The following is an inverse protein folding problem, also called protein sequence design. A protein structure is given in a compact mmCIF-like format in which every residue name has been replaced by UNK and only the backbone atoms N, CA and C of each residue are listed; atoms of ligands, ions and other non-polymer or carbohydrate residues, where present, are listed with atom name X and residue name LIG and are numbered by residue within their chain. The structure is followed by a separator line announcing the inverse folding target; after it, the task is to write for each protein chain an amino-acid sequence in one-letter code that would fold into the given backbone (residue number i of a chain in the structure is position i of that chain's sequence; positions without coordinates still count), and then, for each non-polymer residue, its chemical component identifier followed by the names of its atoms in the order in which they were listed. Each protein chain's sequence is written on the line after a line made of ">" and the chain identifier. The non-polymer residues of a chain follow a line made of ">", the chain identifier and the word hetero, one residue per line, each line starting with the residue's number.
data_IF_650992836563
#
_entry.id   IF_650992836563
#
_cell.length_a   1.000
_cell.length_b   1.000
_cell.length_c   1.000
_cell.angle_alpha   90.00
_cell.angle_beta   90.00
_cell.angle_gamma   90.00
#
_symmetry.space_group_name_H-M   'P 1'
#
loop_
_entity.id
_entity.type
_entity.pdbx_description
1 polymer ?
#
# COMPACT_ATOMS: atom_id res chain seq x y z
N UNK A 1 44.28 -68.88 -32.52
CA UNK A 1 43.84 -69.04 -31.38
C UNK A 1 43.28 -67.48 -30.79
N UNK A 2 42.71 -66.92 -30.95
CA UNK A 2 42.07 -65.69 -30.51
C UNK A 2 41.12 -65.73 -29.48
N UNK A 3 41.32 -65.07 -28.41
CA UNK A 3 41.08 -65.13 -27.16
C UNK A 3 39.75 -63.23 -27.02
N UNK A 4 38.62 -64.17 -26.76
CA UNK A 4 37.45 -62.76 -26.63
C UNK A 4 37.57 -62.10 -25.29
N UNK A 5 37.76 -60.66 -26.00
CA UNK A 5 38.19 -59.88 -24.58
C UNK A 5 36.83 -59.25 -24.33
N UNK A 6 36.06 -59.51 -22.99
CA UNK A 6 35.07 -58.97 -22.44
C UNK A 6 34.81 -57.74 -22.05
N UNK A 7 34.45 -57.22 -22.50
CA UNK A 7 33.70 -55.28 -22.64
C UNK A 7 32.93 -55.66 -21.53
N UNK A 8 33.05 -55.44 -19.60
CA UNK A 8 31.83 -55.06 -18.81
C UNK A 8 31.45 -53.57 -19.32
N UNK A 9 30.42 -53.49 -19.70
CA UNK A 9 29.57 -52.09 -19.38
C UNK A 9 29.38 -51.61 -18.07
N UNK A 10 29.71 -51.00 -17.95
CA UNK A 10 28.94 -50.50 -16.34
C UNK A 10 28.31 -49.43 -16.35
N UNK A 11 26.98 -50.09 -16.29
CA UNK A 11 26.17 -49.16 -16.15
C UNK A 11 26.10 -47.73 -14.93
N UNK A 12 26.21 -46.91 -14.73
CA UNK A 12 26.02 -46.21 -13.71
C UNK A 12 24.93 -45.06 -13.76
N UNK A 13 23.74 -45.56 -12.85
CA UNK A 13 22.41 -45.15 -12.55
C UNK A 13 22.63 -44.30 -11.72
N UNK A 14 22.65 -42.51 -12.51
CA UNK A 14 22.28 -41.23 -11.68
C UNK A 14 21.08 -41.11 -11.31
N UNK A 15 21.12 -41.64 -10.34
CA UNK A 15 19.72 -41.17 -9.33
C UNK A 15 19.29 -39.65 -9.23
N UNK A 16 18.55 -39.33 -9.83
CA UNK A 16 18.20 -38.07 -9.49
C UNK A 16 17.40 -37.77 -8.49
N UNK A 17 17.98 -37.25 -7.04
CA UNK A 17 17.14 -37.19 -5.88
C UNK A 17 16.25 -35.80 -6.30
N UNK A 18 14.91 -36.10 -6.97
CA UNK A 18 13.90 -35.10 -6.91
C UNK A 18 13.96 -34.68 -5.23
N UNK A 19 14.17 -33.15 -4.88
CA UNK A 19 13.77 -32.97 -3.52
C UNK A 19 12.18 -33.28 -3.27
N UNK A 20 11.93 -34.01 -2.63
CA UNK A 20 10.28 -34.30 -2.32
C UNK A 20 9.89 -32.54 -1.43
N UNK A 21 9.06 -31.54 -2.11
CA UNK A 21 8.58 -30.65 -1.68
C UNK A 21 7.62 -30.83 -1.07
N UNK A 22 7.80 -31.52 0.93
CA UNK A 22 6.97 -31.80 1.31
C UNK A 22 6.08 -30.36 1.72
N UNK A 23 4.88 -30.11 1.07
CA UNK A 23 4.15 -29.18 1.37
C UNK A 23 3.98 -29.48 3.25
N UNK A 24 4.53 -28.93 3.82
CA UNK A 24 4.31 -29.16 5.23
C UNK A 24 2.63 -28.53 5.74
N UNK A 25 1.71 -29.74 6.07
CA UNK A 25 0.47 -29.10 6.14
C UNK A 25 0.15 -28.72 7.43
N UNK A 26 0.93 -29.03 8.23
CA UNK A 26 1.15 -28.98 9.66
C UNK A 26 1.48 -27.52 10.50
N UNK A 27 1.57 -26.63 9.81
CA UNK A 27 2.45 -25.56 10.21
C UNK A 27 1.48 -25.29 11.32
N UNK A 28 1.21 -24.60 12.79
CA UNK A 28 0.56 -24.18 13.47
C UNK A 28 -0.21 -22.66 13.01
N UNK A 29 -1.21 -23.09 13.46
CA UNK A 29 -2.05 -21.39 13.28
C UNK A 29 -1.60 -19.93 13.63
N UNK A 30 -0.71 -20.07 14.73
CA UNK A 30 0.37 -19.12 14.86
C UNK A 30 1.50 -19.08 13.43
N UNK A 31 2.45 -20.17 13.63
CA UNK A 31 3.34 -19.48 12.10
C UNK A 31 2.96 -19.67 10.85
N UNK A 32 1.18 -19.60 10.46
CA UNK A 32 0.43 -19.41 9.32
C UNK A 32 0.61 -17.91 9.14
N UNK A 33 -0.42 -17.70 10.68
CA UNK A 33 -0.89 -15.71 10.48
C UNK A 33 0.81 -15.10 10.60
N UNK A 34 1.81 -15.48 11.26
CA UNK A 34 2.97 -14.78 11.36
C UNK A 34 3.50 -14.41 9.35
N UNK A 35 3.28 -16.13 8.73
CA UNK A 35 3.91 -15.67 7.61
C UNK A 35 2.62 -15.21 6.41
N UNK A 36 1.49 -14.97 6.85
CA UNK A 36 0.88 -14.48 6.65
C UNK A 36 0.71 -12.71 6.22
N UNK A 37 0.98 -12.28 8.04
CA UNK A 37 1.70 -11.02 8.19
C UNK A 37 2.97 -10.59 7.18
N UNK A 38 3.76 -11.46 7.08
CA UNK A 38 5.44 -10.86 6.21
C UNK A 38 4.93 -10.86 5.15
N UNK A 39 3.80 -11.58 4.53
CA UNK A 39 3.96 -11.42 2.90
C UNK A 39 2.92 -10.28 2.37
N UNK A 40 2.08 -9.76 2.97
CA UNK A 40 1.76 -8.77 3.61
C UNK A 40 2.29 -7.15 3.37
N UNK A 41 3.34 -7.39 4.65
CA UNK A 41 4.31 -6.88 4.51
C UNK A 41 4.97 -5.85 3.63
N UNK A 42 5.64 -7.27 3.01
CA UNK A 42 6.67 -7.21 1.72
C UNK A 42 5.74 -6.64 0.24
N UNK A 43 4.09 -6.82 0.45
CA UNK A 43 3.51 -6.30 -0.19
C UNK A 43 3.43 -4.74 0.09
N UNK A 44 3.24 -4.21 0.94
CA UNK A 44 3.48 -3.09 1.11
C UNK A 44 4.51 -2.00 0.81
N UNK A 45 5.76 -2.55 1.10
CA UNK A 45 7.44 -2.32 0.11
C UNK A 45 7.08 -2.33 -1.17
N UNK A 46 6.48 -3.33 -2.07
CA UNK A 46 6.52 -3.25 -3.63
C UNK A 46 4.98 -2.30 -4.03
N UNK A 47 4.29 -2.22 -3.18
CA UNK A 47 3.96 -1.02 -3.52
C UNK A 47 4.25 0.54 -3.41
N UNK A 48 4.64 0.23 -2.45
CA UNK A 48 5.78 2.26 -2.13
C UNK A 48 6.35 2.10 -3.56
N UNK A 49 7.46 0.97 -3.42
CA UNK A 49 8.11 1.24 -4.69
C UNK A 49 7.54 1.51 -5.95
N UNK A 50 6.49 0.49 -6.57
CA UNK A 50 5.84 1.05 -7.48
C UNK A 50 5.11 2.21 -7.72
N UNK A 51 4.63 2.88 -7.15
CA UNK A 51 4.18 4.17 -6.42
C UNK A 51 5.53 5.19 -6.77
N UNK A 52 6.54 5.38 -6.04
CA UNK A 52 7.63 5.95 -6.25
C UNK A 52 8.30 5.97 -7.86
N UNK A 53 8.27 4.74 -8.13
CA UNK A 53 9.06 4.60 -9.37
C UNK A 53 7.59 5.03 -10.86
N UNK A 54 6.58 5.32 -10.41
CA UNK A 54 5.63 5.17 -11.30
C UNK A 54 5.45 3.32 -12.25
N UNK A 55 5.49 2.79 -11.48
CA UNK A 55 5.48 1.05 -12.27
C UNK A 55 4.08 0.78 -12.27
N UNK A 56 3.53 1.09 -13.27
CA UNK A 56 1.93 0.92 -13.55
C UNK A 56 1.62 -0.95 -13.82
N UNK A 57 3.19 -1.33 -14.26
CA UNK A 57 2.66 -2.85 -14.50
C UNK A 57 2.84 -3.64 -13.05
N UNK A 58 3.83 -3.20 -12.26
CA UNK A 58 3.80 -3.45 -10.57
C UNK A 58 2.69 -3.24 -10.32
N UNK A 59 2.30 -1.99 -10.11
CA UNK A 59 0.86 -1.71 -9.42
C UNK A 59 -0.46 -2.71 -9.95
N UNK A 60 -0.45 -2.96 -11.58
CA UNK A 60 -1.47 -3.15 -11.93
C UNK A 60 -1.51 -5.17 -11.11
N UNK A 61 -0.88 -5.48 -11.17
CA UNK A 61 -0.22 -7.05 -10.23
C UNK A 61 -0.75 -6.50 -8.65
N UNK A 62 -0.57 -5.64 -7.97
CA UNK A 62 -0.98 -5.56 -6.89
C UNK A 62 -2.54 -5.17 -6.30
N UNK A 63 -3.23 -4.86 -7.61
CA UNK A 63 -4.74 -4.50 -7.43
C UNK A 63 -5.47 -5.32 -7.55
N UNK A 64 -6.47 -5.95 -7.25
CA UNK A 64 -7.39 -6.87 -7.57
C UNK A 64 -8.56 -6.17 -8.27
N UNK A 65 -9.54 -6.60 -9.64
CA UNK A 65 -9.91 -6.48 -10.52
C UNK A 65 -11.16 -5.16 -9.99
N UNK A 66 -12.06 -5.62 -8.61
CA UNK A 66 -12.84 -5.05 -7.64
C UNK A 66 -12.49 -3.48 -7.04
N UNK A 67 -10.92 -3.38 -7.04
CA UNK A 67 -10.21 -2.17 -6.27
C UNK A 67 -11.27 -0.86 -6.00
N UNK A 68 -11.62 -0.44 -5.00
CA UNK A 68 -12.05 0.53 -4.98
C UNK A 68 -10.95 1.81 -4.07
N UNK A 69 -10.74 2.90 -4.55
CA UNK A 69 -9.45 3.43 -3.78
C UNK A 69 -9.99 4.87 -3.35
N UNK A 70 -9.71 5.78 -2.35
CA UNK A 70 -10.19 7.17 -1.82
C UNK A 70 -9.01 7.52 -2.02
N UNK A 71 -8.77 8.94 -2.86
CA UNK A 71 -7.42 9.42 -2.67
C UNK A 71 -7.70 10.59 -1.27
N UNK A 72 -6.32 11.14 -1.31
CA UNK A 72 -6.44 12.35 -0.61
C UNK A 72 -7.39 12.85 -0.37
N UNK A 73 -7.78 13.66 -1.39
CA UNK A 73 -8.81 14.62 -1.75
C UNK A 73 -10.46 14.04 -1.92
N UNK A 74 -10.57 12.78 -1.50
CA UNK A 74 -12.16 12.16 -1.94
C UNK A 74 -12.27 11.57 -2.99
N UNK A 75 -11.76 11.81 -3.70
CA UNK A 75 -12.18 11.27 -5.36
C UNK A 75 -12.12 9.62 -5.00
N UNK A 76 -13.29 9.13 -5.68
CA UNK A 76 -13.30 7.35 -5.38
C UNK A 76 -12.84 7.07 -6.23
N UNK A 77 -11.73 6.30 -6.74
CA UNK A 77 -10.87 5.53 -8.17
C UNK A 77 -11.06 4.26 -8.22
N UNK A 78 -12.01 3.62 -9.26
CA UNK A 78 -11.59 2.14 -9.74
C UNK A 78 -10.16 1.60 -10.23
N UNK A 79 -10.23 0.46 -10.12
CA UNK A 79 -8.11 -0.54 -10.47
C UNK A 79 -8.05 0.63 -11.79
N UNK A 80 -8.89 0.51 -13.19
CA UNK A 80 -8.94 1.59 -13.86
C UNK A 80 -7.86 3.13 -13.99
N UNK A 81 -9.00 4.13 -13.24
CA UNK A 81 -8.70 5.16 -13.39
C UNK A 81 -7.33 5.14 -12.23
N UNK A 82 -7.04 4.51 -11.38
CA UNK A 82 -6.19 4.55 -10.42
C UNK A 82 -4.60 4.39 -11.41
N UNK A 83 -4.63 3.32 -12.37
CA UNK A 83 -3.83 2.87 -13.19
C UNK A 83 -3.60 4.40 -14.51
N UNK A 84 -4.56 4.73 -14.75
CA UNK A 84 -4.43 5.82 -15.67
C UNK A 84 -4.00 7.15 -15.12
N UNK A 85 -4.26 7.34 -13.89
CA UNK A 85 -3.66 8.20 -13.23
C UNK A 85 -2.24 8.20 -12.64
N UNK A 86 -2.04 7.09 -12.18
CA UNK A 86 -0.19 6.91 -12.75
C UNK A 86 0.36 6.54 -14.29
N UNK A 87 -0.34 6.63 -15.21
CA UNK A 87 0.17 6.70 -16.61
C UNK A 87 0.18 7.70 -17.53
N UNK A 88 -0.58 8.93 -16.84
CA UNK A 88 -0.62 10.11 -17.06
C UNK A 88 0.17 11.11 -15.76
N UNK A 89 0.82 10.43 -14.90
CA UNK A 89 1.72 11.25 -13.93
C UNK A 89 0.60 12.24 -13.69
N UNK A 90 -0.31 12.10 -13.33
CA UNK A 90 -1.42 12.73 -12.28
C UNK A 90 -1.25 12.74 -11.09
N UNK A 91 -0.80 11.26 -10.80
CA UNK A 91 -0.35 11.12 -9.13
C UNK A 91 1.63 11.03 -9.33
N UNK A 92 2.39 12.05 -9.05
CA UNK A 92 4.17 11.32 -9.51
C UNK A 92 4.28 12.09 -7.80
N UNK A 93 4.80 10.26 -6.93
CA UNK A 93 5.39 11.05 -5.39
C UNK A 93 6.76 10.82 -5.70
N UNK A 94 7.58 11.45 -5.32
CA UNK A 94 9.02 12.01 -4.95
C UNK A 94 9.61 11.44 -3.74
N UNK A 95 8.77 11.39 -2.90
CA UNK A 95 9.18 11.06 -1.42
C UNK A 95 7.69 9.84 -0.82
N UNK A 96 8.03 9.12 -0.22
CA UNK A 96 7.40 8.14 0.67
C UNK A 96 7.85 7.29 1.51
N UNK A 97 7.94 7.83 2.93
CA UNK A 97 8.13 6.71 3.79
C UNK A 97 6.91 6.60 4.74
N UNK A 98 7.40 5.63 4.80
CA UNK A 98 6.29 4.63 5.53
C UNK A 98 6.46 4.16 7.49
N UNK A 99 5.53 4.17 8.03
CA UNK A 99 6.12 4.24 9.53
C UNK A 99 4.58 3.86 10.28
N UNK A 100 4.85 3.48 11.53
CA UNK A 100 3.55 2.96 12.33
C UNK A 100 2.79 2.03 11.69
N UNK A 101 3.17 1.27 10.99
CA UNK A 101 2.26 0.05 10.33
C UNK A 101 2.06 -0.80 10.97
N UNK A 102 0.93 -1.10 11.22
CA UNK A 102 0.27 -2.08 11.64
C UNK A 102 -1.18 -2.78 10.73
N UNK A 103 -0.85 -4.23 11.08
CA UNK A 103 -1.50 -5.36 9.82
C UNK A 103 -2.20 -5.94 11.31
N UNK A 104 -3.28 -6.30 10.55
CA UNK A 104 -4.60 -7.07 11.49
C UNK A 104 -5.36 -7.73 9.87
N UNK A 105 -5.07 -9.09 10.79
CA UNK A 105 -5.21 -10.52 9.84
C UNK A 105 -6.68 -11.04 10.42
N UNK A 106 -7.71 -11.29 9.33
CA UNK A 106 -9.02 -11.72 9.74
C UNK A 106 -9.21 -12.53 8.44
N UNK A 107 -9.42 -13.79 8.62
CA UNK A 107 -9.26 -14.95 7.89
C UNK A 107 -8.65 -14.41 6.52
N UNK A 108 -9.21 -14.47 5.20
CA UNK A 108 -8.57 -13.75 4.01
C UNK A 108 -8.34 -12.60 3.84
N UNK A 109 -8.47 -11.93 5.05
CA UNK A 109 -8.20 -10.27 4.74
C UNK A 109 -7.28 -10.12 5.70
N UNK A 110 -6.80 -8.84 5.19
CA UNK A 110 -5.55 -8.09 6.06
C UNK A 110 -5.96 -6.48 5.69
N UNK A 111 -6.03 -6.17 7.16
CA UNK A 111 -6.24 -4.86 7.13
C UNK A 111 -4.73 -3.67 7.30
N UNK A 112 -4.54 -3.28 6.81
CA UNK A 112 -3.21 -2.44 7.19
C UNK A 112 -3.29 -1.09 7.28
N UNK A 113 -2.67 -0.19 8.35
CA UNK A 113 -2.83 0.83 8.72
C UNK A 113 -1.39 1.64 8.80
N UNK A 114 -1.06 2.33 8.34
CA UNK A 114 0.50 2.99 8.01
C UNK A 114 0.04 4.48 8.31
N UNK A 115 1.19 5.48 8.66
CA UNK A 115 1.29 6.88 8.38
C UNK A 115 2.32 6.71 7.38
N UNK A 116 2.64 8.00 6.48
CA UNK A 116 3.26 8.17 5.56
C UNK A 116 3.74 9.91 5.35
N UNK A 117 4.56 9.75 5.02
CA UNK A 117 4.91 11.56 5.01
C UNK A 117 5.35 11.52 3.15
N UNK A 118 4.75 12.09 2.81
CA UNK A 118 4.52 12.23 1.37
C UNK A 118 4.92 13.74 1.02
N UNK A 119 5.93 13.57 -0.10
CA UNK A 119 5.75 14.53 -1.06
C UNK A 119 5.78 14.28 -2.53
N UNK A 120 5.47 15.44 -3.58
CA UNK A 120 5.12 15.34 -4.96
C UNK A 120 4.36 15.71 -5.72
N UNK A 121 3.53 15.55 -6.60
CA UNK A 121 2.38 16.34 -7.35
C UNK A 121 1.67 15.62 -7.28
N UNK A 122 -0.52 16.02 -7.17
CA UNK A 122 -1.15 15.22 -7.41
C UNK A 122 -2.47 16.33 -8.38
N UNK A 123 -2.54 16.17 -9.25
CA UNK A 123 -3.13 16.79 -10.61
C UNK A 123 -2.70 17.46 -11.27
N UNK A 124 -1.04 17.84 -11.37
CA UNK A 124 -0.14 19.30 -11.22
C UNK A 124 0.32 19.89 -9.69
N UNK A 125 -0.43 19.87 -9.15
CA UNK A 125 -0.27 20.70 -7.54
C UNK A 125 0.48 20.09 -6.57
N UNK A 126 1.45 20.53 -5.89
CA UNK A 126 2.01 19.59 -5.27
C UNK A 126 1.45 19.74 -3.99
N UNK A 127 1.93 18.08 -3.84
CA UNK A 127 1.84 17.43 -2.39
C UNK A 127 2.59 17.32 -1.55
N UNK A 128 2.52 17.82 -0.05
CA UNK A 128 3.61 18.05 0.95
C UNK A 128 2.73 17.61 2.56
N UNK A 129 3.33 16.92 3.33
CA UNK A 129 2.32 16.50 4.72
C UNK A 129 2.89 15.23 4.86
N UNK A 130 2.07 14.52 5.54
CA UNK A 130 1.85 13.70 6.63
C UNK A 130 0.47 13.19 6.36
N UNK A 131 0.30 11.63 5.94
CA UNK A 131 -0.73 11.68 5.63
C UNK A 131 -1.04 9.86 6.67
N UNK A 132 -2.30 9.51 7.02
CA UNK A 132 -3.01 7.96 7.60
C UNK A 132 -3.49 7.30 6.37
N UNK A 133 -3.27 6.05 5.69
CA UNK A 133 -4.16 5.22 5.29
C UNK A 133 -4.51 3.97 5.78
N UNK A 134 -5.34 3.81 4.83
CA UNK A 134 -6.00 2.14 5.24
C UNK A 134 -5.94 1.64 4.42
N UNK A 135 -5.55 0.23 4.01
CA UNK A 135 -5.27 -0.30 3.05
C UNK A 135 -5.92 -2.07 3.33
N UNK A 136 -6.96 -2.89 2.29
CA UNK A 136 -7.51 -4.02 2.27
C UNK A 136 -6.77 -4.53 1.24
N UNK A 137 -6.65 -5.38 2.10
CA UNK A 137 -5.87 -6.82 1.23
C UNK A 137 -6.84 -7.77 1.38
N UNK A 138 -6.91 -8.75 0.39
CA UNK A 138 -7.82 -10.06 0.32
C UNK A 138 -7.31 -11.22 -0.51
N UNK A 139 -6.71 -12.30 0.16
CA UNK A 139 -6.53 -13.32 -0.03
C UNK A 139 -7.19 -14.23 -1.11
N UNK A 140 -7.12 -14.63 -2.30
CA UNK A 140 -7.45 -15.48 -2.96
C UNK A 140 -7.17 -17.05 -2.85
N UNK A 141 -7.95 -17.48 -3.65
CA UNK A 141 -7.95 -18.95 -3.33
C UNK A 141 -6.43 -19.65 -3.86
N UNK A 142 -5.83 -18.89 -5.06
CA UNK A 142 -4.51 -19.41 -5.21
C UNK A 142 -3.37 -19.14 -4.11
N UNK A 143 -3.88 -18.13 -3.03
CA UNK A 143 -2.93 -17.90 -1.70
C UNK A 143 -2.38 -16.70 -1.85
N UNK A 144 -2.49 -15.99 -3.84
CA UNK A 144 -2.17 -14.43 -3.46
C UNK A 144 -3.05 -13.45 -3.42
N UNK A 145 -2.00 -12.44 -2.31
CA UNK A 145 -2.90 -11.45 -1.99
C UNK A 145 -3.00 -10.26 -2.84
N UNK A 146 -4.26 -9.51 -2.76
CA UNK A 146 -4.19 -8.50 -4.09
C UNK A 146 -5.08 -7.10 -2.95
N UNK A 147 -4.73 -6.23 -3.02
CA UNK A 147 -5.92 -4.80 -2.51
C UNK A 147 -6.64 -4.78 -3.24
N UNK A 148 -7.72 -4.47 -2.47
CA UNK A 148 -9.16 -4.56 -2.69
C UNK A 148 -9.79 -3.37 -2.67
N UNK A 149 -9.37 -2.21 -1.30
CA UNK A 149 -9.40 -0.88 -0.71
C UNK A 149 -8.50 -0.65 -0.02
N UNK A 150 -8.24 1.19 -0.67
CA UNK A 150 -7.38 1.77 0.13
C UNK A 150 -8.41 3.20 0.09
N UNK A 151 -8.00 3.84 1.44
CA UNK A 151 -8.68 5.33 1.69
C UNK A 151 -6.64 5.79 2.48
N UNK A 152 -6.83 7.12 2.14
CA UNK A 152 -5.79 8.28 2.78
C UNK A 152 -6.17 9.59 3.46
N UNK A 153 -5.93 9.70 4.72
CA UNK A 153 -6.74 10.68 4.87
C UNK A 153 -4.97 12.23 5.32
N UNK A 154 -5.48 12.89 5.50
CA UNK A 154 -4.04 13.88 6.17
C UNK A 154 -4.29 14.53 7.44
N UNK A 155 -3.01 14.44 7.58
CA UNK A 155 -3.02 14.05 9.78
C UNK A 155 -3.12 15.91 9.64
N UNK A 156 -3.80 16.19 10.37
CA UNK A 156 -3.76 18.11 10.85
C UNK A 156 -2.45 18.48 11.10
N UNK A 157 -2.04 19.43 11.30
CA UNK A 157 -0.89 19.73 12.14
C UNK A 157 0.53 19.77 10.82
N UNK A 158 0.59 18.56 10.04
CA UNK A 158 1.70 17.84 9.31
C UNK A 158 2.19 18.71 7.93
N UNK A 159 2.64 19.90 8.25
CA UNK A 159 2.88 20.69 6.59
C UNK A 159 2.34 21.69 6.43
N UNK A 160 1.56 22.04 7.29
CA UNK A 160 0.97 23.72 6.78
C UNK A 160 1.41 24.45 7.31
N UNK A 161 1.55 25.90 7.15
CA UNK A 161 1.83 27.23 8.10
C UNK A 161 0.12 27.52 8.69
N UNK A 162 0.70 27.69 9.84
CA UNK A 162 -0.37 27.53 11.28
C UNK A 162 -1.05 28.61 9.97
N UNK A 163 -2.53 28.49 10.11
CA UNK A 163 -3.74 29.32 10.08
C UNK A 163 -3.97 30.22 10.63
N UNK A 164 -3.27 31.14 10.82
CA UNK A 164 -3.89 32.60 11.80
C UNK A 164 -5.06 32.36 11.92
N UNK A 165 -5.86 32.09 12.53
CA UNK A 165 -6.73 32.12 12.76
C UNK A 165 -7.13 33.72 13.64
N UNK A 166 -6.73 34.54 12.73
CA UNK A 166 -6.99 36.18 12.97
C UNK A 166 -8.65 36.02 13.78
N UNK A 167 -8.58 36.47 15.32
CA UNK A 167 -9.63 36.98 15.66
C UNK A 167 -9.67 38.31 15.83
N UNK A 168 -10.41 38.76 14.35
CA UNK A 168 -11.08 39.73 14.31
C UNK A 168 -12.69 39.65 14.79
N UNK A 169 -12.84 39.65 16.18
CA UNK A 169 -13.73 40.07 16.69
C UNK A 169 -13.84 41.42 17.04
N UNK A 170 -13.99 42.31 15.76
CA UNK A 170 -13.56 43.76 16.60
C UNK A 170 -15.28 44.31 16.70
N UNK A 171 -15.26 44.03 18.08
CA UNK A 171 -16.30 44.59 18.54
C UNK A 171 -17.02 45.83 18.54
N UNK A 172 -17.67 45.49 17.53
CA UNK A 172 -18.35 47.12 17.51
C UNK A 172 -19.18 47.22 18.30
N UNK A 173 -18.98 48.38 19.77
CA UNK A 173 -19.81 48.48 20.63
C UNK A 173 -20.37 49.47 20.19
N UNK A 174 -21.92 49.62 20.39
CA UNK A 174 -23.03 50.49 19.58
C UNK A 174 -22.98 51.18 20.82
N UNK A 175 -22.44 52.65 20.40
CA UNK A 175 -22.90 54.21 21.42
C UNK A 175 -24.26 54.29 21.38
N UNK A 176 -25.33 54.39 22.08
CA UNK A 176 -26.42 54.69 22.20
C UNK A 176 -26.13 56.57 22.47
N UNK A 177 -26.57 57.24 21.78
CA UNK A 177 -26.67 58.49 22.21
C UNK A 177 -27.81 58.64 23.30
N UNK A 178 -27.44 59.58 24.50
CA UNK A 178 -28.06 60.54 25.23
C UNK A 178 -29.57 60.78 24.67
N UNK A 179 -30.59 60.55 25.67
CA UNK A 179 -31.75 61.49 25.39
C UNK A 179 -31.47 63.08 25.40
N UNK A 180 -32.21 63.78 24.54
CA UNK A 180 -32.28 65.47 24.54
C UNK A 180 -32.81 65.55 25.94
N UNK A 181 -33.11 67.04 26.12
CA UNK A 181 -33.54 67.64 27.34
C UNK A 181 -35.08 68.42 26.82
N UNK A 182 -35.94 67.70 27.35
CA UNK A 182 -37.30 68.42 27.51
C UNK A 182 -37.42 70.46 27.41
#
# INVERSE_FOLDING_TARGET
>A
MLTPSTVLLTVVVMGWAVPAFCANWNQPLHEKKHAAKQQVEALEEQWRQAQLAGDVTAMDKLLSDDYIGISMTGQVNTKTQQLDRMRLHKVALTRLDLGERQVKLIGSIAIVTSRAEVEGTNDGAPIKGTFRYTRVYQRLPSGVWRITSFEATRVPGSGGEPRNHGHDAESKAATVPPPGPT
#
